data_IF_975605222672
#
_entry.id   IF_975605222672
#
_cell.length_a   1.000
_cell.length_b   1.000
_cell.length_c   1.000
_cell.angle_alpha   90.00
_cell.angle_beta   90.00
_cell.angle_gamma   90.00
#
_symmetry.space_group_name_H-M   'P 1'
#
loop_
_entity.id
_entity.type
_entity.pdbx_description
1 polymer ?
#
# COMPACT_ATOMS: atom_id res chain seq x y z
N UNK A 1 -1.28 29.31 -30.35
CA UNK A 1 -2.11 30.00 -29.54
C UNK A 1 -3.39 29.33 -29.32
N UNK A 2 -3.89 28.78 -27.98
CA UNK A 2 -5.11 28.53 -27.26
C UNK A 2 -6.08 27.81 -28.13
N UNK A 3 -6.37 26.73 -27.09
CA UNK A 3 -7.75 26.00 -26.77
C UNK A 3 -7.06 24.35 -27.73
N UNK A 4 -6.43 23.23 -26.74
CA UNK A 4 -6.52 22.42 -27.54
C UNK A 4 -7.86 21.81 -26.94
N UNK A 5 -8.87 20.97 -27.61
CA UNK A 5 -10.06 20.07 -26.80
C UNK A 5 -9.16 19.04 -26.50
N UNK A 6 -9.49 18.59 -24.89
CA UNK A 6 -9.45 17.52 -24.28
C UNK A 6 -8.08 17.39 -23.21
N UNK A 7 -8.00 18.77 -22.27
CA UNK A 7 -7.55 18.73 -21.12
C UNK A 7 -8.16 18.58 -20.06
N UNK A 8 -7.56 18.10 -18.96
CA UNK A 8 -8.33 16.98 -17.76
C UNK A 8 -8.20 18.35 -16.76
N UNK A 9 -9.17 18.44 -15.97
CA UNK A 9 -8.97 19.60 -14.97
C UNK A 9 -9.70 18.60 -13.49
N UNK A 10 -8.24 18.22 -12.75
CA UNK A 10 -8.84 17.31 -11.66
C UNK A 10 -9.57 18.24 -10.34
N UNK A 11 -10.36 18.18 -10.33
CA UNK A 11 -11.21 18.52 -9.17
C UNK A 11 -11.50 17.25 -8.18
N UNK A 12 -11.41 17.52 -6.74
CA UNK A 12 -12.15 16.59 -5.56
C UNK A 12 -13.56 16.49 -5.91
N UNK A 13 -14.42 14.99 -5.92
CA UNK A 13 -15.28 14.98 -6.45
C UNK A 13 -16.64 15.59 -5.75
N UNK A 14 -15.66 15.72 -4.32
CA UNK A 14 -17.08 16.15 -2.95
C UNK A 14 -16.34 17.83 -2.56
N UNK A 15 -16.38 18.56 -3.79
CA UNK A 15 -15.75 20.21 -3.15
C UNK A 15 -16.27 20.35 -2.12
N UNK A 16 -17.99 19.50 -1.63
CA UNK A 16 -18.76 20.31 -0.79
C UNK A 16 -18.49 19.22 0.82
N UNK A 17 -17.53 17.92 0.43
CA UNK A 17 -17.69 17.49 1.89
C UNK A 17 -15.88 17.15 2.15
N UNK A 18 -15.16 18.49 1.65
CA UNK A 18 -13.88 18.84 2.13
C UNK A 18 -12.63 17.97 1.49
N UNK A 19 -12.74 17.46 0.48
CA UNK A 19 -11.51 16.78 -0.83
C UNK A 19 -10.45 17.66 -1.11
N UNK A 20 -9.22 17.48 -0.59
CA UNK A 20 -8.57 18.10 -0.64
C UNK A 20 -7.52 18.36 -2.25
N UNK A 21 -7.69 19.23 -2.44
CA UNK A 21 -7.50 19.95 -3.98
C UNK A 21 -5.68 18.84 -4.50
N UNK A 22 -6.05 18.16 -5.75
CA UNK A 22 -4.92 17.02 -5.54
C UNK A 22 -3.36 18.29 -5.95
N UNK A 23 -2.26 17.86 -5.58
CA UNK A 23 -1.17 18.19 -5.37
C UNK A 23 -0.03 17.88 -6.42
N UNK A 24 0.65 18.10 -7.64
CA UNK A 24 1.99 18.04 -7.82
C UNK A 24 3.30 18.31 -7.35
N UNK A 25 4.12 17.56 -7.34
CA UNK A 25 5.30 17.84 -6.61
C UNK A 25 6.30 17.29 -7.26
N UNK A 26 7.87 17.98 -7.14
CA UNK A 26 8.73 17.67 -8.02
C UNK A 26 9.77 17.40 -6.79
N UNK A 27 10.88 16.59 -7.31
CA UNK A 27 11.78 16.15 -6.20
C UNK A 27 13.24 15.91 -6.73
N UNK A 28 14.09 16.05 -6.18
CA UNK A 28 15.19 16.00 -6.21
C UNK A 28 15.91 14.55 -7.00
N UNK A 29 15.33 14.03 -6.47
CA UNK A 29 15.64 11.90 -6.85
C UNK A 29 14.45 11.32 -6.45
N UNK A 30 14.78 9.86 -7.47
CA UNK A 30 13.64 8.45 -6.36
C UNK A 30 13.59 8.57 -5.24
N UNK A 31 14.85 8.48 -4.58
CA UNK A 31 15.39 8.67 -3.36
C UNK A 31 14.67 9.41 -2.41
N UNK A 32 14.57 10.85 -3.38
CA UNK A 32 14.13 11.82 -2.35
C UNK A 32 12.66 12.29 -2.07
N UNK A 33 11.90 11.41 -3.79
CA UNK A 33 10.42 11.27 -3.70
C UNK A 33 9.90 10.25 -2.86
N UNK A 34 10.31 9.17 -2.63
CA UNK A 34 10.03 8.25 -2.32
C UNK A 34 9.84 8.35 -0.15
N UNK A 35 11.56 9.32 0.03
CA UNK A 35 11.45 9.18 1.29
C UNK A 35 9.92 10.78 2.00
N UNK A 36 9.99 11.57 1.22
CA UNK A 36 9.19 12.21 1.12
C UNK A 36 7.60 11.67 1.48
N UNK A 37 7.23 10.77 0.22
CA UNK A 37 6.25 10.56 -0.07
C UNK A 37 5.88 9.43 1.45
N UNK A 38 6.79 8.89 1.90
CA UNK A 38 6.80 8.22 3.13
C UNK A 38 6.40 8.83 4.55
N UNK A 39 7.30 9.55 4.57
CA UNK A 39 6.89 10.93 5.89
C UNK A 39 5.73 11.46 5.42
N UNK A 40 5.06 11.88 4.69
CA UNK A 40 3.44 12.35 4.45
C UNK A 40 2.72 11.05 4.86
N UNK A 41 3.13 10.05 4.43
CA UNK A 41 2.04 8.64 4.95
C UNK A 41 2.24 8.62 6.45
N UNK A 42 3.74 8.69 7.03
CA UNK A 42 3.72 8.61 8.44
C UNK A 42 3.18 9.90 8.99
N UNK A 43 2.87 10.91 8.57
CA UNK A 43 2.25 12.03 8.97
C UNK A 43 0.28 11.82 9.59
N UNK A 44 0.04 11.16 8.14
CA UNK A 44 -1.19 10.73 7.28
C UNK A 44 -1.87 9.73 8.76
N UNK A 45 -0.71 8.79 9.18
CA UNK A 45 -1.20 7.44 9.94
C UNK A 45 -0.79 8.22 11.80
N UNK A 46 0.03 9.10 11.70
CA UNK A 46 -0.06 9.61 12.87
C UNK A 46 -1.60 10.81 13.79
N UNK A 47 -1.88 11.53 12.41
CA UNK A 47 -3.07 11.56 12.39
C UNK A 47 -4.60 11.22 12.63
N UNK A 48 -4.42 9.98 12.16
CA UNK A 48 -5.47 8.22 12.65
C UNK A 48 -5.92 8.32 11.00
N UNK A 49 -5.01 8.13 10.29
CA UNK A 49 -5.51 7.76 9.00
C UNK A 49 -4.89 6.32 9.34
N UNK A 50 -6.10 5.22 8.90
CA UNK A 50 -5.23 3.99 9.01
C UNK A 50 -4.82 3.30 7.32
N UNK A 51 -3.57 3.23 8.05
CA UNK A 51 -2.94 2.62 6.48
C UNK A 51 -3.55 1.97 5.66
N UNK A 52 -4.24 0.98 5.58
CA UNK A 52 -4.88 0.29 5.02
C UNK A 52 -5.61 1.00 4.06
N UNK A 53 -5.56 2.04 3.96
CA UNK A 53 -7.07 3.14 3.60
C UNK A 53 -5.54 3.73 2.43
N UNK A 54 -4.03 3.81 2.51
CA UNK A 54 -3.43 4.35 2.07
C UNK A 54 -2.95 3.62 0.82
N UNK A 55 -2.31 4.38 -0.57
CA UNK A 55 -1.67 3.14 -1.68
C UNK A 55 -0.88 4.52 -2.33
N UNK A 56 0.57 3.69 -2.33
CA UNK A 56 1.21 4.34 -3.73
C UNK A 56 1.37 3.18 -4.57
N UNK A 57 0.96 4.15 -5.63
CA UNK A 57 0.86 3.45 -7.22
C UNK A 57 1.82 4.26 -8.15
N UNK A 58 2.78 3.23 -8.75
CA UNK A 58 3.79 3.28 -9.62
C UNK A 58 3.45 2.22 -10.52
N UNK A 59 4.59 3.04 -12.10
CA UNK A 59 4.51 2.25 -13.16
C UNK A 59 5.05 1.10 -13.28
N UNK A 60 6.37 0.62 -12.69
CA UNK A 60 7.17 -0.75 -12.80
C UNK A 60 7.51 -1.31 -11.33
N UNK A 61 7.43 -2.55 -11.18
CA UNK A 61 7.55 -3.39 -10.04
C UNK A 61 9.03 -2.87 -9.57
N UNK A 62 10.06 -2.04 -10.19
CA UNK A 62 11.82 -2.06 -9.90
C UNK A 62 11.89 -1.15 -9.15
N UNK A 63 10.41 0.22 -9.42
CA UNK A 63 10.01 0.79 -8.10
C UNK A 63 9.82 0.84 -6.82
N UNK A 64 9.09 -0.23 -6.38
CA UNK A 64 8.74 -0.87 -4.87
C UNK A 64 9.51 -0.76 -4.26
N UNK A 65 11.22 -0.90 -4.60
CA UNK A 65 12.24 -1.55 -3.70
C UNK A 65 12.46 -0.16 -2.92
N UNK A 66 12.61 1.10 -3.60
CA UNK A 66 13.69 2.45 -2.73
C UNK A 66 12.47 2.66 -1.96
N UNK A 67 10.95 2.36 -3.01
CA UNK A 67 9.52 3.11 -1.96
C UNK A 67 9.48 2.57 -0.54
N UNK A 68 9.73 0.77 -0.63
CA UNK A 68 9.97 -0.18 0.76
C UNK A 68 10.64 0.25 1.62
N UNK A 69 12.01 0.59 1.36
CA UNK A 69 13.31 1.45 2.17
C UNK A 69 12.38 2.79 2.50
N UNK A 70 12.06 3.81 1.93
CA UNK A 70 11.44 4.99 3.18
C UNK A 70 10.32 4.64 3.63
N UNK A 71 9.25 3.32 3.31
CA UNK A 71 8.73 3.66 4.68
C UNK A 71 9.32 2.58 5.76
N UNK A 72 9.77 1.62 5.49
CA UNK A 72 10.85 0.98 6.34
C UNK A 72 11.41 2.02 7.59
N UNK A 73 11.87 3.10 6.75
CA UNK A 73 12.86 3.76 7.21
C UNK A 73 12.01 5.17 8.29
N UNK A 74 10.91 4.97 7.51
CA UNK A 74 9.11 6.01 8.26
C UNK A 74 8.60 4.96 9.28
N UNK A 75 8.94 3.51 9.72
CA UNK A 75 8.13 3.10 10.44
C UNK A 75 6.91 2.55 10.12
N UNK A 76 6.57 2.67 8.42
CA UNK A 76 5.53 2.41 8.27
C UNK A 76 5.85 0.96 7.41
N UNK A 77 4.64 0.04 8.13
CA UNK A 77 3.97 -1.34 7.37
C UNK A 77 3.26 -0.98 6.00
N UNK A 78 4.15 -2.00 5.19
CA UNK A 78 3.49 -2.27 3.81
C UNK A 78 3.58 -3.65 3.27
N UNK A 79 2.60 -3.34 2.07
CA UNK A 79 2.39 -4.63 1.27
C UNK A 79 2.73 -4.35 -0.19
N UNK A 80 2.96 -5.60 -0.61
CA UNK A 80 3.38 -5.36 -2.09
C UNK A 80 2.16 -6.27 -2.89
N UNK A 81 1.13 -5.39 -3.68
CA UNK A 81 0.46 -6.09 -4.50
C UNK A 81 1.13 -6.98 -5.78
N UNK A 82 0.62 -8.52 -5.30
CA UNK A 82 0.99 -9.57 -6.35
C UNK A 82 2.19 -9.87 -5.34
N UNK A 83 2.61 -9.82 -4.05
CA UNK A 83 3.50 -10.01 -3.71
C UNK A 83 2.67 -11.55 -2.60
N UNK A 84 3.54 -12.60 -1.55
CA UNK A 84 2.80 -13.01 -1.43
C UNK A 84 1.84 -13.01 -0.73
N UNK A 85 0.81 -13.72 -0.24
CA UNK A 85 -0.50 -14.00 0.38
C UNK A 85 0.04 -14.16 2.02
N UNK A 86 -1.49 -13.22 2.23
CA UNK A 86 -0.90 -13.35 3.96
C UNK A 86 -0.70 -14.68 4.51
N UNK A 87 -1.76 -16.04 3.81
CA UNK A 87 -1.39 -17.33 4.94
C UNK A 87 -0.34 -17.75 4.04
N UNK A 88 0.63 -17.52 3.22
CA UNK A 88 1.66 -17.67 2.79
C UNK A 88 2.94 -17.54 3.29
N UNK A 89 3.06 -16.41 3.91
CA UNK A 89 4.00 -15.58 4.76
C UNK A 89 4.81 -16.83 5.34
N UNK A 90 5.86 -16.66 6.08
CA UNK A 90 6.59 -17.40 6.57
C UNK A 90 6.19 -17.36 8.36
N UNK A 91 5.94 -16.30 8.86
CA UNK A 91 5.71 -15.94 10.25
C UNK A 91 4.04 -16.31 10.27
N UNK A 92 3.56 -16.30 9.71
CA UNK A 92 1.79 -16.37 9.46
C UNK A 92 1.82 -18.21 9.85
N UNK A 93 2.08 -18.60 8.73
CA UNK A 93 2.68 -20.27 8.55
C UNK A 93 3.15 -20.75 9.98
N UNK A 94 4.00 -20.27 10.18
CA UNK A 94 4.77 -20.78 11.96
C UNK A 94 3.70 -20.57 12.61
N UNK A 95 3.02 -19.74 13.30
CA UNK A 95 1.79 -19.75 13.83
C UNK A 95 0.92 -20.08 13.51
N UNK A 96 0.04 -20.04 12.90
CA UNK A 96 -0.82 -21.41 12.71
C UNK A 96 -0.35 -22.57 13.09
N UNK A 97 1.36 -23.49 12.65
CA UNK A 97 1.39 -24.55 12.77
C UNK A 97 1.50 -24.94 14.23
N UNK A 98 2.11 -23.77 15.36
CA UNK A 98 2.63 -23.82 16.44
C UNK A 98 1.08 -23.32 17.12
N UNK A 99 -0.53 -22.98 16.82
CA UNK A 99 -1.60 -23.01 17.29
C UNK A 99 -2.44 -24.06 16.70
N UNK A 100 -1.74 -24.86 15.95
CA UNK A 100 -2.45 -26.23 15.99
C UNK A 100 -1.85 -27.63 16.51
N UNK A 101 -0.13 -27.22 16.77
CA UNK A 101 0.50 -28.00 17.25
C UNK A 101 -0.42 -27.48 19.04
N UNK A 102 -0.79 -26.57 19.47
CA UNK A 102 -1.28 -25.87 20.76
C UNK A 102 -2.37 -26.74 21.14
N UNK A 103 -3.57 -27.20 19.98
CA UNK A 103 -4.83 -27.73 20.39
C UNK A 103 -4.62 -29.42 20.41
N UNK A 104 -3.43 -29.71 20.54
CA UNK A 104 -3.45 -31.27 21.10
C UNK A 104 -2.99 -31.35 22.59
N UNK A 105 -2.51 -30.59 23.26
CA UNK A 105 -2.48 -29.87 25.03
C UNK A 105 -3.72 -29.44 25.44
N UNK A 106 -4.25 -30.11 26.04
CA UNK A 106 -6.08 -29.82 26.76
C UNK A 106 -5.30 -29.00 27.86
N UNK A 107 -5.64 -27.66 27.49
CA UNK A 107 -5.46 -26.61 28.38
C UNK A 107 -6.95 -25.83 28.46
N UNK A 108 -7.57 -25.38 29.71
CA UNK A 108 -8.68 -24.53 29.91
C UNK A 108 -8.57 -23.57 29.75
N UNK A 109 -7.27 -22.66 29.14
CA UNK A 109 -7.04 -21.24 29.06
C UNK A 109 -7.85 -20.59 28.01
N UNK A 110 -8.20 -19.54 28.24
CA UNK A 110 -9.18 -18.81 27.23
C UNK A 110 -8.75 -18.78 25.70
N UNK A 111 -9.30 -18.50 24.52
CA UNK A 111 -8.83 -18.35 23.64
C UNK A 111 -7.13 -17.59 23.43
N UNK A 112 -8.14 -16.41 23.49
CA UNK A 112 -6.93 -15.05 23.78
C UNK A 112 -6.07 -15.67 24.19
N UNK A 113 -5.81 -16.19 25.65
CA UNK A 113 -4.31 -16.22 26.04
C UNK A 113 -3.53 -17.20 25.38
N UNK A 114 -4.10 -18.30 25.10
CA UNK A 114 -3.35 -19.44 24.65
C UNK A 114 -2.86 -18.40 22.65
N UNK A 115 -3.51 -18.14 22.14
CA UNK A 115 -3.08 -17.29 21.02
C UNK A 115 -2.09 -16.02 21.11
N UNK A 116 -2.22 -15.52 21.80
CA UNK A 116 -1.16 -14.44 22.88
C UNK A 116 0.31 -15.00 22.84
N UNK A 117 -0.22 -16.10 24.20
CA UNK A 117 1.55 -16.85 24.51
C UNK A 117 2.30 -17.68 22.87
N UNK A 118 1.20 -18.23 22.11
CA UNK A 118 2.12 -18.61 21.05
C UNK A 118 2.39 -17.16 20.06
N UNK A 119 1.76 -16.37 19.54
CA UNK A 119 2.36 -15.03 19.06
C UNK A 119 3.59 -14.59 19.92
N UNK A 120 3.49 -14.17 21.08
CA UNK A 120 4.36 -13.90 21.87
C UNK A 120 5.86 -14.56 21.65
N UNK A 121 5.79 -16.02 22.08
CA UNK A 121 7.00 -16.78 20.94
C UNK A 121 7.28 -16.42 19.75
N UNK A 122 6.76 -15.92 19.46
CA UNK A 122 6.96 -15.46 17.74
C UNK A 122 7.55 -14.13 17.33
N UNK A 123 7.51 -13.15 18.63
CA UNK A 123 8.33 -12.24 18.96
C UNK A 123 6.70 -11.18 18.53
N UNK A 124 5.40 -11.61 18.86
CA UNK A 124 4.19 -10.50 18.54
C UNK A 124 4.33 -9.67 20.21
N UNK A 125 4.29 -8.59 20.01
CA UNK A 125 3.79 -7.42 21.35
C UNK A 125 2.51 -7.14 21.04
N UNK A 126 2.33 -6.62 22.53
CA UNK A 126 0.69 -5.84 22.35
C UNK A 126 0.84 -4.61 21.54
N UNK A 127 1.85 -3.68 21.96
CA UNK A 127 2.68 -2.48 21.52
C UNK A 127 3.08 -3.01 19.99
N UNK A 128 3.01 -2.23 19.11
CA UNK A 128 3.58 -2.36 17.94
C UNK A 128 5.47 -2.04 18.36
N UNK A 129 6.21 -1.98 17.28
CA UNK A 129 7.65 -2.44 17.25
C UNK A 129 7.81 -0.48 17.06
N UNK A 130 8.76 0.27 17.96
CA UNK A 130 9.05 1.14 17.40
C UNK A 130 9.81 1.22 16.24
N UNK A 131 10.49 0.38 16.06
CA UNK A 131 11.56 0.04 14.71
C UNK A 131 10.47 -0.29 13.33
N UNK A 132 10.65 0.13 12.44
CA UNK A 132 10.29 0.14 11.08
C UNK A 132 10.58 -1.87 10.55
N UNK A 133 10.66 -1.63 8.67
CA UNK A 133 11.11 -2.78 8.21
C UNK A 133 10.61 -3.88 8.35
N UNK A 134 11.18 -4.87 8.09
CA UNK A 134 10.77 -6.35 8.33
C UNK A 134 10.33 -6.67 10.22
N UNK A 135 11.05 -6.46 11.01
CA UNK A 135 10.06 -6.73 12.28
C UNK A 135 8.87 -5.74 12.45
N UNK A 136 8.56 -4.32 12.34
CA UNK A 136 7.38 -3.71 11.74
C UNK A 136 5.94 -5.07 11.08
N UNK A 137 6.84 -5.30 9.89
CA UNK A 137 5.69 -5.70 9.39
C UNK A 137 5.39 -7.23 9.66
N UNK A 138 6.59 -7.98 10.19
CA UNK A 138 6.11 -9.34 10.88
C UNK A 138 5.33 -9.20 11.74
N UNK A 139 5.53 -8.06 12.73
CA UNK A 139 4.31 -7.75 13.96
C UNK A 139 3.20 -7.23 13.16
N UNK A 140 2.68 -6.80 12.08
CA UNK A 140 1.29 -6.93 11.73
C UNK A 140 0.86 -7.67 11.16
N UNK A 141 1.79 -9.17 10.32
CA UNK A 141 0.86 -10.04 10.27
C UNK A 141 1.08 -11.08 11.26
N UNK A 142 1.30 -11.04 12.56
CA UNK A 142 0.75 -11.78 13.84
C UNK A 142 -0.10 -11.10 14.03
N UNK A 143 -0.19 -9.69 14.39
CA UNK A 143 -1.11 -9.03 15.32
C UNK A 143 -2.74 -9.38 14.51
N UNK A 144 -2.59 -9.13 12.79
CA UNK A 144 -3.43 -9.70 12.43
C UNK A 144 -4.50 -11.07 12.83
N UNK A 145 -3.56 -12.04 12.70
CA UNK A 145 -4.00 -13.05 13.62
C UNK A 145 -4.82 -12.94 14.83
N UNK A 146 -4.31 -12.14 15.84
CA UNK A 146 -4.13 -12.05 17.24
C UNK A 146 -5.75 -11.09 17.06
N UNK A 147 -5.85 -9.85 16.03
CA UNK A 147 -7.18 -9.23 15.75
C UNK A 147 -8.13 -10.39 15.34
N UNK A 148 -7.90 -11.33 14.48
CA UNK A 148 -8.58 -12.52 14.26
C UNK A 148 -9.52 -13.16 15.50
N UNK A 149 -8.30 -13.36 16.40
CA UNK A 149 -9.05 -14.22 18.26
C UNK A 149 -9.71 -13.35 18.46
N UNK A 150 -9.64 -11.92 18.78
CA UNK A 150 -10.00 -11.02 19.74
C UNK A 150 -11.85 -11.14 19.17
N UNK A 151 -11.65 -11.15 17.62
CA UNK A 151 -13.31 -10.88 16.99
C UNK A 151 -13.94 -12.37 17.05
N UNK A 152 -13.43 -13.61 17.81
CA UNK A 152 -13.95 -14.91 18.19
C UNK A 152 -15.26 -14.32 19.11
N UNK A 153 -16.25 -15.10 19.34
CA UNK A 153 -17.26 -14.97 20.15
C UNK A 153 -17.11 -15.44 21.26
N UNK A 154 -17.41 -15.14 22.47
CA UNK A 154 -16.90 -15.85 23.76
C UNK A 154 -17.06 -16.98 23.93
N UNK A 155 -16.46 -18.12 24.16
CA UNK A 155 -16.29 -19.26 24.40
C UNK A 155 -16.12 -20.09 23.43
N UNK A 156 -15.43 -19.26 22.29
CA UNK A 156 -14.97 -20.10 21.43
C UNK A 156 -13.59 -20.88 21.51
N UNK A 157 -13.37 -22.19 20.95
CA UNK A 157 -12.15 -22.89 21.39
C UNK A 157 -11.09 -23.43 20.69
N UNK A 158 -9.91 -23.05 20.96
CA UNK A 158 -8.80 -23.27 20.11
C UNK A 158 -8.49 -24.06 18.71
N UNK A 159 -9.34 -24.94 18.98
CA UNK A 159 -9.65 -26.04 17.73
C UNK A 159 -10.70 -25.14 16.85
N UNK A 160 -11.53 -24.80 17.37
CA UNK A 160 -12.31 -24.47 16.60
C UNK A 160 -12.10 -22.87 15.86
N UNK A 161 -11.12 -22.23 16.22
CA UNK A 161 -10.25 -21.13 15.60
C UNK A 161 -9.19 -21.52 14.80
N UNK A 162 -8.75 -22.74 15.05
CA UNK A 162 -7.77 -22.75 14.05
C UNK A 162 -8.33 -23.64 12.72
N UNK A 163 -9.21 -24.55 13.12
CA UNK A 163 -10.42 -24.80 11.69
C UNK A 163 -10.62 -23.78 11.10
N UNK A 164 -11.09 -22.53 11.41
CA UNK A 164 -11.51 -21.52 10.93
C UNK A 164 -10.27 -20.71 10.17
N UNK A 165 -9.15 -20.67 10.56
CA UNK A 165 -7.87 -19.64 9.77
C UNK A 165 -7.46 -20.85 8.80
N UNK A 166 -8.04 -22.49 9.44
CA UNK A 166 -7.65 -23.07 8.07
C UNK A 166 -8.46 -23.45 6.76
N UNK A 167 -9.83 -22.76 6.85
CA UNK A 167 -10.98 -23.04 5.83
C UNK A 167 -11.02 -21.43 5.29
N UNK A 168 -10.40 -19.97 5.86
CA UNK A 168 -10.42 -18.84 5.30
C UNK A 168 -8.66 -18.76 4.41
N UNK A 169 -7.45 -19.86 4.99
CA UNK A 169 -6.21 -20.08 4.47
C UNK A 169 -6.66 -20.88 2.98
N UNK A 170 -7.80 -21.77 2.93
CA UNK A 170 -8.35 -22.50 1.61
C UNK A 170 -9.20 -21.20 0.62
N UNK A 171 -9.85 -20.82 1.31
CA UNK A 171 -11.04 -19.71 0.27
C UNK A 171 -10.39 -18.63 0.30
N UNK A 172 -9.23 -18.46 0.38
CA UNK A 172 -8.11 -17.23 0.44
C UNK A 172 -9.13 -15.84 1.03
N UNK A 173 -9.70 -15.95 2.04
CA UNK A 173 -10.26 -14.85 3.44
C UNK A 173 -9.26 -14.56 3.82
N UNK A 174 -8.06 -13.51 3.27
CA UNK A 174 -7.02 -12.60 3.66
C UNK A 174 -7.94 -11.68 4.89
N UNK A 175 -7.12 -11.83 6.11
CA UNK A 175 -7.77 -10.52 6.91
C UNK A 175 -6.91 -8.90 6.50
N UNK A 176 -7.63 -8.05 6.89
CA UNK A 176 -7.13 -6.99 6.52
C UNK A 176 -5.85 -6.38 7.55
N UNK A 177 -4.76 -6.84 6.73
CA UNK A 177 -3.70 -5.75 6.82
C UNK A 177 -3.21 -4.15 7.32
N UNK A 178 -2.69 -3.89 8.75
CA UNK A 178 -2.87 -2.48 9.23
C UNK A 178 -1.32 -2.11 8.31
N UNK A 179 -1.46 -1.71 6.57
CA UNK A 179 -0.37 -1.24 6.10
C UNK A 179 -0.59 -1.52 5.04
N UNK A 180 -0.23 -0.04 4.49
CA UNK A 180 0.06 0.64 2.76
C UNK A 180 0.40 -0.04 2.19
N UNK A 181 -0.56 0.05 0.77
CA UNK A 181 -0.96 -0.78 -0.56
C UNK A 181 0.47 -0.26 -1.31
N UNK A 182 1.41 -0.98 -2.02
CA UNK A 182 2.39 -0.91 -3.09
C UNK A 182 2.11 -1.35 -4.45
N UNK A 183 1.19 -0.66 -5.16
CA UNK A 183 0.72 -1.37 -6.14
C UNK A 183 1.72 -0.38 -7.54
N UNK A 184 1.21 -1.58 -8.82
CA UNK A 184 1.37 -1.00 -10.04
C UNK A 184 0.28 -0.35 -10.50
N UNK A 185 0.59 0.85 -11.17
CA UNK A 185 -1.33 1.09 -12.27
C UNK A 185 -1.95 0.43 -12.55
N UNK A 186 -1.25 -0.42 -13.20
CA UNK A 186 -2.25 -1.97 -13.80
C UNK A 186 -3.23 -2.87 -12.55
N UNK A 187 -1.57 -3.39 -11.57
CA UNK A 187 -2.49 -4.01 -10.57
C UNK A 187 -3.86 -3.02 -9.69
N UNK A 188 -3.63 -1.86 -9.58
CA UNK A 188 -4.92 -1.09 -8.97
C UNK A 188 -5.99 -0.91 -9.65
N UNK A 189 -5.86 -1.65 -11.38
CA UNK A 189 -7.59 -1.69 -11.57
C UNK A 189 -8.65 -2.39 -10.94
N UNK A 190 -9.72 -1.50 -10.63
CA UNK A 190 -10.79 -2.03 -10.00
C UNK A 190 -10.69 -1.74 -8.22
N UNK A 191 -9.96 -1.14 -8.08
CA UNK A 191 -9.67 -1.24 -6.23
C UNK A 191 -9.63 0.22 -6.45
N UNK A 192 -9.17 1.02 -4.67
CA UNK A 192 -9.89 2.53 -4.26
C UNK A 192 -9.69 2.61 -3.14
N UNK A 193 -8.75 3.21 -3.17
CA UNK A 193 -8.51 3.80 -1.35
C UNK A 193 -8.73 5.33 -1.20
N UNK A 194 -8.90 5.93 0.26
CA UNK A 194 -9.21 7.57 0.60
C UNK A 194 -7.92 7.88 0.05
N UNK A 195 -6.59 7.31 0.27
CA UNK A 195 -5.63 8.47 0.02
C UNK A 195 -4.55 7.61 -1.27
N UNK A 196 -4.34 8.25 -1.90
CA UNK A 196 -3.59 7.95 -3.33
C UNK A 196 -2.70 8.53 -3.68
N UNK A 197 -1.21 8.49 -3.41
CA UNK A 197 -0.03 9.09 -4.39
C UNK A 197 0.61 7.78 -5.44
N UNK A 198 0.60 8.87 -6.48
CA UNK A 198 1.11 8.40 -7.76
C UNK A 198 2.20 8.88 -8.02
N UNK A 199 3.21 8.11 -8.12
CA UNK A 199 4.43 8.60 -7.52
C UNK A 199 5.77 8.30 -9.22
N UNK A 200 6.50 8.89 -9.34
CA UNK A 200 7.85 8.80 -10.75
C UNK A 200 6.81 8.64 -11.91
N UNK A 201 6.49 10.02 -12.24
CA UNK A 201 5.30 10.64 -13.15
C UNK A 201 6.49 11.24 -14.20
N UNK A 202 7.27 10.70 -14.79
CA UNK A 202 8.59 11.17 -15.30
C UNK A 202 8.50 10.71 -16.78
N UNK A 203 9.30 11.42 -17.98
CA UNK A 203 9.32 10.62 -18.73
C UNK A 203 9.94 9.16 -19.12
N UNK A 204 9.57 8.55 -19.59
CA UNK A 204 10.58 7.45 -19.93
C UNK A 204 10.36 6.34 -18.81
N UNK A 205 9.24 6.48 -17.75
CA UNK A 205 8.98 6.02 -16.52
C UNK A 205 6.95 5.60 -17.16
N UNK A 206 6.57 6.91 -17.27
CA UNK A 206 4.96 7.01 -17.63
C UNK A 206 4.48 8.23 -18.16
N UNK A 207 4.99 8.73 -19.29
CA UNK A 207 4.81 7.39 -20.66
C UNK A 207 6.09 6.29 -20.28
N UNK A 208 5.83 5.36 -20.58
CA UNK A 208 6.88 4.08 -20.56
C UNK A 208 7.92 4.53 -21.74
N UNK A 209 9.06 4.40 -21.57
CA UNK A 209 9.89 4.75 -22.83
C UNK A 209 9.91 3.80 -24.44
N UNK A 210 9.22 2.66 -23.75
CA UNK A 210 8.95 2.12 -25.52
C UNK A 210 7.71 2.36 -25.83
N UNK A 211 6.68 2.92 -25.36
CA UNK A 211 5.59 3.70 -26.09
C UNK A 211 5.74 4.81 -27.27
N UNK A 212 6.10 4.16 -28.23
CA UNK A 212 6.45 5.25 -29.35
C UNK A 212 5.39 5.99 -30.20
N UNK A 213 4.75 4.97 -30.28
CA UNK A 213 2.98 4.81 -30.93
C UNK A 213 2.10 6.12 -30.08
N UNK A 214 1.19 6.51 -31.11
CA UNK A 214 0.20 7.07 -30.24
C UNK A 214 -0.99 6.73 -29.50
N UNK A 215 -1.36 5.36 -30.24
CA UNK A 215 -1.99 4.66 -29.58
C UNK A 215 -1.73 3.97 -28.18
N UNK A 216 -0.17 3.88 -28.28
CA UNK A 216 0.91 3.60 -27.63
C UNK A 216 0.29 4.15 -25.78
N UNK A 217 0.90 5.69 -26.36
CA UNK A 217 1.24 6.55 -25.53
C UNK A 217 -0.69 6.68 -25.20
N UNK A 218 -1.67 6.97 -25.65
CA UNK A 218 -2.88 7.13 -25.64
C UNK A 218 -3.42 5.92 -24.35
N UNK A 219 -3.15 4.74 -24.44
CA UNK A 219 -2.59 3.60 -23.51
C UNK A 219 -2.04 3.92 -22.07
N UNK A 220 -0.64 4.09 -21.77
CA UNK A 220 -0.22 4.94 -20.91
C UNK A 220 -0.72 6.32 -19.83
N UNK A 221 -1.63 7.13 -21.15
CA UNK A 221 -2.46 8.08 -20.94
C UNK A 221 -3.54 7.24 -20.10
N UNK A 222 -4.30 6.22 -20.32
CA UNK A 222 -5.27 5.50 -19.72
C UNK A 222 -5.05 5.14 -18.09
N UNK A 223 -3.58 4.70 -18.22
CA UNK A 223 -3.11 3.75 -17.27
C UNK A 223 -3.04 5.29 -15.91
N UNK A 224 -2.69 6.42 -16.45
CA UNK A 224 -2.99 7.33 -15.48
C UNK A 224 -3.97 7.87 -15.25
N UNK A 225 -5.15 7.89 -15.76
CA UNK A 225 -6.35 7.76 -15.54
C UNK A 225 -7.32 7.49 -14.69
N UNK A 226 -6.33 5.97 -15.10
CA UNK A 226 -6.93 4.75 -13.96
C UNK A 226 -6.38 4.83 -12.30
N UNK A 227 -4.79 5.08 -12.14
CA UNK A 227 -4.12 5.75 -10.82
C UNK A 227 -4.91 6.69 -10.15
N UNK A 228 -5.31 7.78 -10.99
CA UNK A 228 -6.16 9.32 -10.87
C UNK A 228 -7.02 8.60 -9.68
N UNK A 229 -8.10 8.19 -10.79
CA UNK A 229 -9.29 7.37 -9.91
C UNK A 229 -9.55 6.39 -9.29
N UNK A 230 -8.33 5.93 -8.48
CA UNK A 230 -8.25 5.06 -7.33
C UNK A 230 -8.66 5.65 -5.98
N UNK A 231 -8.62 7.15 -5.92
CA UNK A 231 -8.55 8.23 -4.95
C UNK A 231 -10.04 8.67 -4.91
N UNK A 232 -10.21 8.43 -3.47
CA UNK A 232 -11.78 8.74 -3.06
C UNK A 232 -11.42 9.95 -2.34
N UNK A 233 -10.37 10.59 -1.46
CA UNK A 233 -10.20 11.44 -0.71
C UNK A 233 -9.18 12.45 -0.87
N UNK A 234 -8.01 11.86 -1.06
CA UNK A 234 -6.84 12.38 -1.37
C UNK A 234 -5.75 12.17 -2.83
N UNK A 235 -5.79 13.16 -3.48
CA UNK A 235 -4.58 12.47 -4.76
C UNK A 235 -3.55 13.02 -4.73
N UNK A 236 -2.10 12.60 -4.11
CA UNK A 236 -0.97 13.29 -4.28
C UNK A 236 -0.21 12.50 -5.88
N UNK A 237 0.23 13.46 -6.52
CA UNK A 237 1.32 12.99 -7.94
C UNK A 237 2.76 13.70 -7.78
N UNK A 238 3.36 13.00 -7.92
CA UNK A 238 5.05 13.21 -7.97
C UNK A 238 6.18 12.79 -8.88
N UNK A 239 7.30 13.37 -8.84
CA UNK A 239 8.42 12.91 -10.17
C UNK A 239 9.54 13.15 -9.44
N UNK A 240 10.17 12.72 -9.81
CA UNK A 240 11.67 12.98 -9.49
C UNK A 240 12.93 13.42 -10.93
N UNK A 241 13.19 14.51 -10.64
CA UNK A 241 14.34 15.09 -11.79
C UNK A 241 15.58 13.66 -11.98
N UNK A 242 15.83 13.58 -10.88
CA UNK A 242 17.10 12.14 -11.15
C UNK A 242 16.62 10.92 -10.95
N UNK A 243 16.60 9.62 -11.33
CA UNK A 243 16.92 7.82 -11.35
C UNK A 243 17.66 7.35 -10.25
N UNK A 244 18.28 6.55 -9.45
CA UNK A 244 19.52 6.04 -9.94
C UNK A 244 19.92 4.49 -10.33
N UNK A 245 17.85 4.29 -11.55
CA UNK A 245 18.44 3.49 -12.84
C UNK A 245 18.50 3.85 -14.00
N UNK A 246 18.53 5.09 -14.16
CA UNK A 246 18.56 5.40 -15.57
C UNK A 246 19.37 6.51 -15.88
N UNK A 247 20.65 6.56 -16.55
CA UNK A 247 21.80 7.67 -17.00
C UNK A 247 20.74 8.70 -17.69
N UNK A 248 19.75 9.97 -17.40
CA UNK A 248 19.34 10.83 -18.24
C UNK A 248 18.57 11.54 -17.12
N UNK A 249 19.04 13.25 -17.38
CA UNK A 249 17.94 14.42 -16.95
C UNK A 249 16.62 13.61 -17.11
N UNK A 250 15.55 13.87 -16.17
CA UNK A 250 14.33 13.01 -16.72
C UNK A 250 13.33 14.72 -16.77
N UNK A 251 12.60 14.31 -17.92
CA UNK A 251 11.83 15.40 -17.53
C UNK A 251 10.57 15.36 -17.10
N UNK A 252 9.40 15.97 -16.59
CA UNK A 252 8.67 15.87 -16.04
C UNK A 252 7.58 14.38 -16.88
N UNK A 253 6.83 14.06 -16.55
CA UNK A 253 5.79 13.40 -17.56
C UNK A 253 5.08 14.18 -17.99
N UNK A 254 4.53 14.37 -19.68
CA UNK A 254 4.06 15.20 -20.42
C UNK A 254 2.48 15.22 -20.05
N UNK A 255 1.95 13.84 -19.22
CA UNK A 255 0.40 14.08 -18.95
C UNK A 255 0.11 15.04 -17.53
N UNK A 256 1.35 15.11 -16.79
CA UNK A 256 1.15 16.66 -15.54
C UNK A 256 0.48 17.97 -16.53
N UNK A 257 0.98 18.48 -17.37
CA UNK A 257 0.68 19.39 -18.34
C UNK A 257 -0.33 19.63 -18.60
N UNK A 258 -1.31 18.29 -19.09
CA UNK A 258 -3.00 17.89 -18.85
C UNK A 258 -3.33 18.43 -18.24
N UNK A 259 -3.29 17.68 -17.32
CA UNK A 259 -3.74 18.37 -15.78
C UNK A 259 -3.52 19.67 -14.81
N UNK A 260 -2.83 20.20 -15.52
CA UNK A 260 -2.80 21.70 -15.02
C UNK A 260 -3.01 22.59 -15.43
N UNK A 261 -3.85 22.18 -16.77
CA UNK A 261 -4.47 23.12 -17.48
C UNK A 261 -6.22 23.93 -16.63
N UNK A 262 -5.84 24.03 -16.03
CA UNK A 262 -6.35 25.43 -15.67
C UNK A 262 -6.41 26.90 -16.53
N UNK A 263 -7.38 26.83 -17.22
CA UNK A 263 -7.38 28.02 -17.82
C UNK A 263 -8.72 29.01 -17.01
N UNK A 264 -8.01 29.85 -16.59
CA UNK A 264 -8.60 31.01 -15.85
C UNK A 264 -9.53 31.83 -16.91
#
# INVERSE_FOLDING_TARGET
MRNQRGALSLAAADSEAGGIAPAVEAYRSDAAEAREVAARIADLVATGVRPQDIAILFRINAQSAVIGTALDDAGIAYQVRGGARFFDLPEVRQAIMMLKGATIVKTQDALFKTVSDVLRSLGWTQDPPAIGGAVRTRWESLNALMLLAEEQPNGTGLTEFVTELLERSAGQHEPTMSAVTLATLHSAKGLEWDNVFVVGLQEGLLPIGYATTDAAIAEERRLLYVGITRARKRLQLSWAATTGQRSGSNAPSRFLAELTRQTR
#
